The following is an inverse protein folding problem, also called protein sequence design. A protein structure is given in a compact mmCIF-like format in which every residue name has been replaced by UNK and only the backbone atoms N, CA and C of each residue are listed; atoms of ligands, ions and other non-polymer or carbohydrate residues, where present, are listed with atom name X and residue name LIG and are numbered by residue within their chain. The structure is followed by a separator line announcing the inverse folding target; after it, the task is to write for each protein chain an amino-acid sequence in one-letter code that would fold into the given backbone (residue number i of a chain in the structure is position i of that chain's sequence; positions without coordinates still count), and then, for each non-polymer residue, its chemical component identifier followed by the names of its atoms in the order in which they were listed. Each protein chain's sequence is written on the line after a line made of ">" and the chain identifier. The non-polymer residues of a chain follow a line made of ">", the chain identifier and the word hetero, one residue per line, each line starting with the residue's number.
data_IF_943218545539
#
_entry.id   IF_943218545539
#
_cell.length_a   1.000
_cell.length_b   1.000
_cell.length_c   1.000
_cell.angle_alpha   90.00
_cell.angle_beta   90.00
_cell.angle_gamma   90.00
#
_symmetry.space_group_name_H-M   'P 1'
#
loop_
_entity.id
_entity.type
_entity.pdbx_description
1 polymer ?
#
# COMPACT_ATOMS: atom_id res chain seq x y z
N UNK A 1 10.52 2.48 -5.42
CA UNK A 1 10.75 2.22 -4.10
C UNK A 1 10.13 0.24 -3.70
N UNK A 2 9.03 0.69 -4.24
CA UNK A 2 8.48 -0.34 -3.52
C UNK A 2 8.54 -1.84 -4.31
N UNK A 3 8.52 -2.32 -5.29
CA UNK A 3 9.45 -3.61 -5.58
C UNK A 3 10.84 -3.93 -4.91
N UNK A 4 11.69 -2.74 -4.59
CA UNK A 4 13.12 -3.17 -4.28
C UNK A 4 12.85 -3.04 -2.96
N UNK A 5 11.99 -3.00 -2.31
CA UNK A 5 11.78 -3.13 -0.77
C UNK A 5 11.14 -4.62 -0.74
N UNK A 6 10.14 -5.00 -1.64
CA UNK A 6 9.15 -5.92 -1.54
C UNK A 6 10.17 -7.52 -1.95
N UNK A 7 11.44 -6.68 -2.45
CA UNK A 7 13.15 -8.04 -2.98
C UNK A 7 13.26 -7.95 -1.97
N UNK A 8 13.79 -6.77 -1.04
CA UNK A 8 14.61 -6.95 -0.02
C UNK A 8 14.05 -7.47 1.25
N UNK A 9 12.62 -7.45 1.53
CA UNK A 9 11.73 -8.40 2.43
C UNK A 9 11.01 -9.75 1.87
N UNK A 10 11.06 -10.11 0.89
CA UNK A 10 11.45 -11.72 0.52
C UNK A 10 12.81 -12.08 0.45
N UNK A 11 14.06 -11.74 0.20
CA UNK A 11 15.51 -12.08 0.60
C UNK A 11 16.05 -12.01 1.53
N UNK A 12 15.65 -10.71 2.70
CA UNK A 12 15.91 -10.94 4.24
C UNK A 12 14.93 -11.11 5.23
N UNK A 13 13.71 -10.97 4.46
CA UNK A 13 12.20 -11.42 5.94
C UNK A 13 11.37 -12.66 5.59
N UNK A 14 11.81 -13.42 4.76
CA UNK A 14 11.09 -14.78 4.52
C UNK A 14 9.21 -14.98 4.47
N UNK A 15 9.97 -14.86 6.34
CA UNK A 15 8.52 -15.32 7.10
C UNK A 15 7.31 -13.87 6.94
N UNK A 16 8.16 -12.58 6.48
CA UNK A 16 6.86 -11.16 6.89
C UNK A 16 6.71 -10.96 5.34
N UNK A 17 7.51 -11.38 4.48
CA UNK A 17 6.96 -11.97 3.03
C UNK A 17 5.48 -11.42 2.69
N UNK A 18 4.71 -12.68 2.49
CA UNK A 18 3.48 -13.22 2.65
C UNK A 18 2.67 -11.75 3.35
N UNK A 19 2.88 -11.32 4.63
CA UNK A 19 2.23 -10.28 5.30
C UNK A 19 1.86 -9.02 4.45
N UNK A 20 3.24 -8.39 4.08
CA UNK A 20 3.13 -7.45 3.02
C UNK A 20 2.98 -7.74 1.96
N UNK A 21 3.11 -8.41 1.22
CA UNK A 21 2.37 -8.81 -0.06
C UNK A 21 1.10 -8.80 0.01
N UNK A 22 0.37 -9.71 0.98
CA UNK A 22 -0.79 -9.58 1.32
C UNK A 22 -1.72 -8.71 1.23
N UNK A 23 -0.59 -7.44 1.95
CA UNK A 23 -1.49 -6.29 2.73
C UNK A 23 -1.20 -5.57 1.54
N UNK A 24 -0.52 -5.29 0.81
CA UNK A 24 -0.09 -4.29 -1.15
C UNK A 24 -1.39 -5.04 -1.71
N UNK A 25 -1.44 -6.37 -1.73
CA UNK A 25 -2.57 -6.63 -2.91
C UNK A 25 -4.22 -6.28 -2.60
N UNK A 26 -4.33 -6.54 -0.88
CA UNK A 26 -5.77 -6.03 -0.86
C UNK A 26 -5.79 -4.37 -0.26
N UNK A 27 -5.03 -3.74 0.27
CA UNK A 27 -4.67 -2.37 -0.19
C UNK A 27 -4.99 -2.10 -2.13
N UNK A 28 -4.43 -2.25 -2.43
CA UNK A 28 -4.58 -2.07 -3.98
C UNK A 28 -6.27 -2.66 -4.65
N UNK A 29 -6.90 -3.73 -3.98
CA UNK A 29 -8.10 -4.20 -4.22
C UNK A 29 -8.65 -3.55 -4.03
N UNK A 30 -8.57 -2.79 -2.59
CA UNK A 30 -9.96 -1.83 -1.43
C UNK A 30 -9.64 -0.36 -2.40
N UNK A 31 -8.44 0.49 -2.50
CA UNK A 31 -8.36 1.28 -3.33
C UNK A 31 -8.63 1.25 -4.57
N UNK A 32 -8.94 0.18 -5.80
CA UNK A 32 -9.44 0.44 -6.42
C UNK A 32 -11.10 0.55 -6.25
N UNK A 33 -11.78 -0.68 -5.73
CA UNK A 33 -13.22 -0.33 -5.00
C UNK A 33 -13.28 0.76 -4.65
N UNK A 34 -12.58 1.71 -4.13
CA UNK A 34 -12.57 3.26 -3.89
C UNK A 34 -12.88 4.10 -4.73
N UNK A 35 -11.84 3.89 -6.16
CA UNK A 35 -11.63 4.62 -7.04
C UNK A 35 -12.80 4.37 -7.81
N UNK A 36 -13.56 3.29 -7.96
CA UNK A 36 -14.53 3.43 -8.57
C UNK A 36 -16.35 3.49 -8.29
N UNK A 37 -16.04 3.24 -6.72
CA UNK A 37 -17.17 4.03 -5.76
C UNK A 37 -16.99 5.61 -5.83
N UNK A 38 -16.09 6.09 -5.57
CA UNK A 38 -16.09 7.56 -5.06
C UNK A 38 -14.87 7.95 -6.12
N UNK A 39 -15.39 8.76 -7.69
CA UNK A 39 -14.29 9.53 -8.30
C UNK A 39 -14.57 10.77 -7.86
N UNK A 40 -13.77 11.01 -6.73
CA UNK A 40 -13.61 12.69 -6.03
C UNK A 40 -12.41 13.23 -7.25
N UNK A 41 -12.72 14.39 -7.61
CA UNK A 41 -12.74 15.02 -8.40
C UNK A 41 -10.86 15.97 -7.78
N UNK A 42 -9.96 15.55 -8.38
CA UNK A 42 -8.91 16.47 -8.14
C UNK A 42 -8.67 17.92 -7.66
N UNK A 43 -7.63 18.52 -6.54
CA UNK A 43 -7.61 19.73 -6.52
C UNK A 43 -7.77 21.03 -7.62
N UNK A 44 -7.01 20.09 -8.79
CA UNK A 44 -6.61 21.40 -9.88
C UNK A 44 -7.71 21.80 -10.63
N UNK A 45 -8.83 20.86 -10.69
CA UNK A 45 -10.14 20.85 -11.37
C UNK A 45 -11.25 21.59 -10.60
N UNK A 46 -11.14 22.07 -8.97
CA UNK A 46 -12.09 22.30 -8.51
C UNK A 46 -12.40 23.88 -8.50
N UNK A 47 -11.42 24.63 -9.37
CA UNK A 47 -11.55 26.05 -9.53
C UNK A 47 -11.30 27.09 -8.68
N UNK A 48 -10.36 26.70 -7.94
CA UNK A 48 -9.85 27.19 -6.21
C UNK A 48 -8.56 28.00 -6.19
N UNK A 49 -8.55 28.81 -7.35
CA UNK A 49 -7.21 29.29 -7.66
C UNK A 49 -5.70 28.84 -7.01
N UNK A 50 -5.70 27.31 -6.76
CA UNK A 50 -4.27 26.68 -6.76
C UNK A 50 -3.54 26.73 -8.07
N UNK A 51 -2.27 27.26 -8.04
CA UNK A 51 -1.52 27.71 -9.29
C UNK A 51 -0.51 26.66 -9.72
N UNK A 52 -0.77 26.37 -10.92
CA UNK A 52 -0.44 25.00 -11.18
C UNK A 52 0.78 25.10 -12.16
N UNK A 53 2.08 24.82 -11.32
CA UNK A 53 3.70 24.35 -10.87
C UNK A 53 4.29 23.67 -11.58
N UNK A 54 3.41 22.84 -12.35
CA UNK A 54 3.94 21.90 -13.03
C UNK A 54 3.35 21.82 -14.54
N UNK A 55 2.39 22.15 -15.10
CA UNK A 55 2.18 22.50 -16.17
C UNK A 55 2.80 24.23 -16.78
N UNK A 56 2.99 24.81 -15.84
CA UNK A 56 3.67 25.99 -16.41
C UNK A 56 5.24 26.18 -16.79
N UNK A 57 5.94 25.31 -16.52
CA UNK A 57 7.51 24.93 -16.39
C UNK A 57 7.50 23.69 -17.09
N UNK A 58 6.76 22.40 -17.42
CA UNK A 58 7.30 21.55 -17.96
C UNK A 58 7.26 21.89 -19.70
N UNK A 59 6.43 22.65 -20.28
CA UNK A 59 6.59 22.23 -21.69
C UNK A 59 5.22 21.12 -22.24
N UNK A 60 5.19 20.26 -21.24
CA UNK A 60 4.64 19.12 -21.48
C UNK A 60 2.98 18.78 -21.77
N UNK A 61 2.23 18.66 -21.95
CA UNK A 61 0.85 18.51 -21.81
C UNK A 61 1.08 17.00 -21.41
N UNK A 62 0.89 16.36 -19.86
CA UNK A 62 0.93 14.84 -19.80
C UNK A 62 -0.66 14.60 -20.23
N UNK A 63 -1.43 15.34 -20.74
CA UNK A 63 -2.69 15.24 -20.97
C UNK A 63 -3.10 14.98 -22.61
N UNK A 64 -1.85 14.53 -23.20
CA UNK A 64 -1.63 13.83 -24.35
C UNK A 64 -1.01 12.97 -24.79
N UNK A 65 -1.57 11.34 -24.60
CA UNK A 65 -1.05 10.37 -25.64
C UNK A 65 -1.34 9.03 -25.33
N UNK A 66 -2.93 9.05 -26.16
CA UNK A 66 -3.31 7.73 -26.75
C UNK A 66 -4.33 7.00 -25.57
N UNK A 67 -3.45 6.91 -24.30
CA UNK A 67 -4.40 6.19 -23.38
C UNK A 67 -5.50 7.07 -22.24
N UNK A 68 -5.25 8.04 -22.56
CA UNK A 68 -6.24 8.77 -21.84
C UNK A 68 -7.97 8.86 -21.92
N UNK A 69 -8.57 8.02 -22.70
CA UNK A 69 -9.56 7.75 -22.84
C UNK A 69 -10.32 6.72 -21.89
N UNK A 70 -8.79 5.81 -21.19
CA UNK A 70 -9.20 4.80 -20.42
C UNK A 70 -9.09 5.18 -18.78
N UNK A 71 -8.13 5.94 -18.66
CA UNK A 71 -8.17 6.81 -17.36
C UNK A 71 -8.06 7.91 -16.89
N UNK A 72 -9.55 7.93 -16.31
CA UNK A 72 -10.52 9.10 -15.60
C UNK A 72 -9.17 9.99 -14.91
N UNK A 73 -9.20 11.19 -15.38
CA UNK A 73 -8.37 12.28 -14.81
C UNK A 73 -9.07 12.96 -13.32
N UNK A 74 -10.39 12.25 -13.24
CA UNK A 74 -11.16 12.61 -11.49
C UNK A 74 -11.21 12.11 -11.01
N UNK A 75 -10.28 10.79 -10.54
CA UNK A 75 -10.43 9.92 -9.30
C UNK A 75 -9.23 10.36 -8.33
N UNK A 76 -8.91 11.36 -7.12
CA UNK A 76 -7.71 10.97 -6.49
C UNK A 76 -7.92 10.75 -5.47
N UNK A 77 -8.72 9.51 -4.68
CA UNK A 77 -9.38 8.98 -4.08
C UNK A 77 -9.71 7.37 -4.15
N UNK A 78 -9.23 6.82 -3.49
CA UNK A 78 -8.11 7.06 -2.07
C UNK A 78 -6.46 7.73 -2.83
N UNK A 79 -5.57 8.12 -2.10
CA UNK A 79 -4.28 8.46 -2.49
C UNK A 79 -3.21 7.09 -2.40
N UNK A 80 -3.18 6.55 -3.50
CA UNK A 80 -2.00 4.89 -3.71
C UNK A 80 -0.33 5.75 -3.27
N UNK A 81 -0.62 7.20 -4.08
CA UNK A 81 1.07 7.08 -3.87
C UNK A 81 1.59 7.47 -2.27
N UNK A 82 0.67 7.84 -1.51
CA UNK A 82 0.76 7.63 -0.13
C UNK A 82 0.31 6.44 0.55
N UNK A 83 -0.45 5.56 0.08
CA UNK A 83 -0.79 4.41 0.65
C UNK A 83 0.30 3.38 0.27
N UNK A 84 0.99 3.38 -0.61
CA UNK A 84 2.38 2.69 -0.90
C UNK A 84 3.65 3.04 -0.05
N UNK A 85 3.65 4.54 -0.03
CA UNK A 85 4.70 5.12 1.02
C UNK A 85 4.54 4.94 2.12
N UNK A 86 3.42 4.95 2.62
CA UNK A 86 2.96 4.31 4.43
C UNK A 86 3.74 2.71 4.65
N UNK A 87 2.81 1.75 3.44
CA UNK A 87 3.15 0.60 3.74
C UNK A 87 4.80 0.38 3.46
N UNK A 88 5.49 0.51 3.04
CA UNK A 88 7.03 0.81 2.43
C UNK A 88 7.90 1.31 3.72
N UNK A 89 7.63 2.01 3.91
CA UNK A 89 8.32 2.87 5.03
C UNK A 89 7.71 2.26 6.63
N UNK A 90 6.97 1.85 6.62
CA UNK A 90 6.08 1.26 7.73
C UNK A 90 7.23 -0.31 7.85
N UNK A 91 7.47 -0.55 6.54
CA UNK A 91 7.95 -2.12 6.58
C UNK A 91 9.20 -1.98 6.72
N UNK A 92 10.05 -1.14 6.49
CA UNK A 92 11.34 -0.88 6.64
C UNK A 92 11.68 -0.29 8.35
N UNK A 93 10.96 0.80 8.44
CA UNK A 93 10.53 0.55 10.10
C UNK A 93 11.07 -0.58 11.16
N UNK A 94 9.89 -1.11 10.28
CA UNK A 94 9.82 -2.29 11.48
C UNK A 94 10.44 -3.54 11.40
N UNK A 95 11.37 -4.00 10.06
CA UNK A 95 12.26 -4.87 9.50
C UNK A 95 13.92 -4.97 9.93
N UNK A 96 13.91 -3.05 9.36
CA UNK A 96 15.12 -2.74 9.30
C UNK A 96 15.94 -2.74 10.86
N UNK A 97 17.92 -3.04 10.59
CA UNK A 97 18.38 -2.80 11.57
C UNK A 97 19.19 -1.92 12.27
N UNK A 98 19.52 -0.94 10.84
CA UNK A 98 19.86 0.48 10.95
C UNK A 98 19.19 1.02 11.69
N UNK A 99 19.33 2.12 12.54
CA UNK A 99 18.90 3.22 12.94
C UNK A 99 18.56 4.48 11.91
N UNK A 100 19.51 4.61 11.19
CA UNK A 100 19.36 5.62 9.76
C UNK A 100 18.59 5.05 8.87
N UNK A 101 18.51 3.66 8.70
CA UNK A 101 17.58 2.87 7.55
C UNK A 101 16.30 3.29 8.21
N UNK A 102 15.95 3.19 9.22
CA UNK A 102 14.58 3.07 10.50
C UNK A 102 13.91 4.73 9.86
N UNK A 103 14.75 5.25 10.26
CA UNK A 103 14.40 7.09 10.18
C UNK A 103 14.19 7.09 8.41
N UNK A 104 15.07 6.97 7.70
CA UNK A 104 14.91 6.80 6.15
C UNK A 104 13.61 6.41 5.60
N UNK A 105 12.99 5.20 6.40
CA UNK A 105 11.64 4.65 6.08
C UNK A 105 10.39 5.23 6.88
N UNK A 106 10.79 5.84 7.74
CA UNK A 106 9.79 6.95 8.74
C UNK A 106 9.86 8.20 8.13
N UNK A 107 10.90 8.77 7.30
CA UNK A 107 10.64 9.87 6.93
C UNK A 107 10.01 9.77 5.17
N UNK A 108 10.03 8.83 4.90
CA UNK A 108 9.44 8.42 3.78
C UNK A 108 8.00 8.73 3.27
N UNK A 109 7.35 8.58 4.14
CA UNK A 109 5.68 9.02 3.98
C UNK A 109 5.59 9.87 4.24
N UNK A 110 5.96 10.38 5.34
CA UNK A 110 5.83 12.17 5.33
C UNK A 110 6.56 13.22 3.91
N UNK A 111 7.61 13.06 3.53
CA UNK A 111 8.10 13.41 2.26
C UNK A 111 6.81 13.10 1.11
N UNK A 112 6.35 11.78 0.97
CA UNK A 112 5.61 12.23 -0.19
C UNK A 112 4.19 12.54 0.29
N UNK A 113 3.65 12.82 2.02
CA UNK A 113 2.42 13.59 1.79
C UNK A 113 2.83 15.32 1.75
N UNK A 114 3.86 15.55 1.99
CA UNK A 114 4.47 16.92 1.54
C UNK A 114 4.30 17.27 -0.29
N UNK A 115 5.08 16.33 -0.95
CA UNK A 115 5.22 16.41 -2.22
C UNK A 115 3.66 16.39 -2.69
N UNK A 116 2.68 15.76 -2.17
CA UNK A 116 1.58 15.42 -3.41
C UNK A 116 0.26 16.57 -2.63
N UNK A 117 0.42 17.03 -1.13
CA UNK A 117 0.31 18.16 -0.89
C UNK A 117 0.48 19.84 -1.78
N UNK A 118 1.80 19.58 -1.73
CA UNK A 118 2.55 20.50 -2.06
C UNK A 118 2.86 20.83 -3.34
N UNK A 119 2.79 19.81 -4.53
CA UNK A 119 2.13 19.29 -5.91
C UNK A 119 0.74 20.33 -5.91
N UNK A 120 -0.22 20.05 -5.30
CA UNK A 120 -1.70 19.86 -5.75
C UNK A 120 -2.59 18.92 -6.40
N UNK A 121 -1.64 17.32 -6.28
CA UNK A 121 -1.86 16.71 -6.84
C UNK A 121 -3.03 16.14 -5.69
N UNK A 122 -3.09 15.91 -4.58
CA UNK A 122 -4.13 15.52 -3.50
C UNK A 122 -4.54 16.61 -2.42
N UNK A 123 -5.76 16.50 -2.55
CA UNK A 123 -6.13 16.79 -0.52
C UNK A 123 -4.92 16.10 0.55
N UNK A 124 -5.14 16.45 1.47
CA UNK A 124 -4.95 15.88 2.60
C UNK A 124 -5.93 15.00 3.24
N UNK A 125 -7.31 14.95 2.97
CA UNK A 125 -7.98 13.52 2.88
C UNK A 125 -7.76 12.86 2.18
N UNK A 126 -7.08 13.10 0.57
CA UNK A 126 -6.97 11.58 0.00
C UNK A 126 -6.02 10.38 0.44
N UNK A 127 -4.66 11.66 1.23
CA UNK A 127 -4.00 10.81 2.31
C UNK A 127 -3.80 10.46 3.04
N UNK A 128 -5.43 11.12 3.98
CA UNK A 128 -6.10 10.06 5.40
C UNK A 128 -6.55 8.46 4.62
N UNK A 129 -7.49 8.73 3.51
CA UNK A 129 -8.24 7.56 2.93
C UNK A 129 -7.16 6.55 2.56
N UNK A 130 -6.14 7.09 2.41
CA UNK A 130 -5.03 5.92 1.42
C UNK A 130 -4.31 5.43 2.64
N UNK A 131 -4.00 5.96 4.19
CA UNK A 131 -3.46 5.66 5.09
C UNK A 131 -4.40 4.86 5.65
N UNK A 132 -6.10 4.73 5.94
CA UNK A 132 -6.34 3.98 6.36
C UNK A 132 -7.18 2.61 5.44
N UNK A 133 -7.28 2.85 4.05
CA UNK A 133 -7.23 1.61 3.10
C UNK A 133 -5.80 0.51 3.58
N UNK A 134 -4.54 1.46 3.73
CA UNK A 134 -3.21 0.50 4.13
C UNK A 134 -3.26 -0.31 5.45
N UNK A 135 -4.31 0.68 6.58
CA UNK A 135 -4.56 -0.10 7.85
C UNK A 135 -5.56 -1.01 7.72
N UNK A 136 -6.82 -1.27 6.97
CA UNK A 136 -7.57 -2.14 6.81
C UNK A 136 -7.11 -3.35 5.87
N UNK A 137 -6.13 -3.39 4.84
CA UNK A 137 -5.54 -4.13 4.19
C UNK A 137 -4.50 -5.17 4.69
N UNK A 138 -3.83 -4.52 5.75
CA UNK A 138 -3.16 -5.22 6.90
C UNK A 138 -3.57 -5.68 7.60
N UNK A 139 -4.61 -5.02 8.41
CA UNK A 139 -5.35 -5.70 9.43
C UNK A 139 -6.12 -7.41 8.52
N UNK A 140 -6.92 -6.94 7.07
CA UNK A 140 -7.55 -8.06 6.42
C UNK A 140 -6.24 -9.07 6.19
N UNK A 141 -4.82 -8.62 6.28
CA UNK A 141 -3.97 -9.73 5.15
C UNK A 141 -2.53 -10.30 7.01
N UNK A 142 -3.80 -9.62 8.28
CA UNK A 142 -3.09 -10.92 9.55
C UNK A 142 -4.20 -11.68 9.83
N UNK A 143 -5.59 -11.69 9.60
CA UNK A 143 -6.56 -12.66 9.13
C UNK A 143 -6.38 -13.58 8.11
N UNK A 144 -6.39 -13.06 7.03
CA UNK A 144 -5.90 -13.60 6.04
C UNK A 144 -5.09 -15.20 6.19
N UNK A 145 -3.69 -14.72 6.79
CA UNK A 145 -2.94 -15.05 6.89
C UNK A 145 -2.48 -15.51 8.07
N UNK A 146 -2.34 -17.60 7.91
CA UNK A 146 -2.68 -18.38 9.07
C UNK A 146 -1.10 -18.16 9.86
N UNK A 147 -0.97 -18.14 11.34
CA UNK A 147 0.49 -17.64 11.86
C UNK A 147 1.20 -18.94 11.54
N UNK A 148 2.11 -18.73 11.58
CA UNK A 148 3.48 -20.49 10.65
C UNK A 148 3.06 -21.30 12.27
N UNK A 149 2.98 -20.53 13.27
CA UNK A 149 2.70 -21.34 14.49
C UNK A 149 1.26 -21.98 14.32
N UNK A 150 -0.09 -21.68 14.01
CA UNK A 150 -1.16 -22.57 13.69
C UNK A 150 -1.18 -23.80 12.71
N UNK A 151 -0.40 -22.61 11.74
CA UNK A 151 -0.35 -23.88 10.76
C UNK A 151 0.66 -25.52 11.05
N UNK A 152 1.70 -24.62 11.85
CA UNK A 152 2.30 -26.38 12.18
C UNK A 152 1.61 -27.15 13.85
N UNK A 153 1.19 -26.27 14.50
CA UNK A 153 -0.19 -26.37 15.60
C UNK A 153 -1.15 -27.83 14.61
N UNK A 154 -1.64 -26.64 13.68
CA UNK A 154 -2.87 -27.79 12.92
C UNK A 154 -2.18 -29.35 12.05
N UNK A 155 -0.75 -29.31 11.37
CA UNK A 155 -0.63 -30.01 10.84
C UNK A 155 -0.02 -31.36 12.22
N UNK A 156 0.32 -31.29 13.51
CA UNK A 156 0.94 -31.70 14.49
C UNK A 156 -0.61 -32.26 15.02
N UNK A 157 -1.70 -31.59 15.32
CA UNK A 157 -3.12 -32.29 15.42
C UNK A 157 -3.11 -33.32 14.55
N UNK A 158 -3.16 -32.95 13.02
CA UNK A 158 -3.45 -33.72 11.99
C UNK A 158 -3.44 -35.26 11.71
N UNK A 159 -1.63 -35.07 12.54
CA UNK A 159 -1.08 -36.43 12.03
C UNK A 159 -1.02 -37.31 13.32
N UNK A 160 -1.18 -36.77 14.61
CA UNK A 160 -1.64 -36.98 15.97
C UNK A 160 -3.42 -37.96 15.87
N UNK A 161 -3.89 -37.29 15.21
CA UNK A 161 -5.11 -38.09 14.52
C UNK A 161 -5.47 -39.14 13.60
N UNK A 162 -4.64 -39.24 12.56
CA UNK A 162 -4.14 -40.27 12.09
C UNK A 162 -3.90 -40.91 12.33
N UNK A 163 -2.70 -40.92 13.64
CA UNK A 163 -2.02 -42.02 14.47
C UNK A 163 -3.06 -42.68 15.37
N UNK A 164 -4.13 -42.08 15.83
CA UNK A 164 -4.71 -42.50 16.52
C UNK A 164 -5.76 -43.88 15.65
N UNK A 165 -6.36 -43.38 14.92
CA UNK A 165 -7.17 -43.75 13.83
C UNK A 165 -6.48 -45.33 13.80
N UNK A 166 -5.21 -45.32 13.12
CA UNK A 166 -4.51 -46.74 13.10
C UNK A 166 -4.46 -47.56 14.09
N UNK A 167 -4.43 -46.88 15.36
CA UNK A 167 -4.23 -47.99 16.53
C UNK A 167 -5.54 -48.56 16.63
N UNK A 168 -6.71 -47.66 16.25
CA UNK A 168 -7.78 -48.33 17.14
C UNK A 168 -8.17 -49.53 15.65
N UNK A 169 -7.62 -49.60 14.55
CA UNK A 169 -7.86 -50.40 13.42
C UNK A 169 -7.18 -51.39 13.78
#
# INVERSE_FOLDING_TARGET
>A
LTPAVLVWVYRAHRERFPLVRTTLVVSTALALVGYVVYPAAPPRLAGLGFADTVSERAGLNLSSDVLGSFYNPIAAVPSLHFGYALLVGGAVVWLARRRAIRLAGALYPAAMLFIIVATGNHFLLDAVAGGAVVVAGWAAARVLIPSRREAVVHQYRARASQRLERLAA
#
